data_IF_861385302077
#
_entry.id   IF_861385302077
#
_cell.length_a   1.000
_cell.length_b   1.000
_cell.length_c   1.000
_cell.angle_alpha   90.00
_cell.angle_beta   90.00
_cell.angle_gamma   90.00
#
_symmetry.space_group_name_H-M   'P 1'
#
loop_
_entity.id
_entity.type
_entity.pdbx_description
1 polymer ?
#
# COMPACT_ATOMS: atom_id res chain seq x y z
N UNK A 1 27.25 -51.56 -7.60
CA UNK A 1 26.38 -52.74 -7.34
C UNK A 1 25.40 -52.64 -6.73
N UNK A 2 23.90 -52.39 -6.35
CA UNK A 2 23.26 -52.46 -5.46
C UNK A 2 21.99 -51.00 -5.87
N UNK A 3 21.25 -51.35 -7.02
CA UNK A 3 19.81 -52.30 -7.05
C UNK A 3 18.64 -51.21 -6.57
N UNK A 4 18.10 -51.21 -8.07
CA UNK A 4 17.05 -50.11 -7.93
C UNK A 4 15.71 -51.37 -7.80
N UNK A 5 14.48 -51.00 -6.90
CA UNK A 5 13.67 -51.45 -6.61
C UNK A 5 12.43 -50.92 -7.56
N UNK A 6 11.52 -51.86 -8.27
CA UNK A 6 10.46 -51.03 -9.03
C UNK A 6 9.47 -50.83 -8.33
N UNK A 7 9.06 -49.94 -8.55
CA UNK A 7 7.15 -49.51 -8.37
C UNK A 7 5.80 -50.05 -8.95
N UNK A 8 5.27 -51.04 -8.21
CA UNK A 8 3.97 -51.71 -8.94
C UNK A 8 2.71 -50.29 -9.08
N UNK A 9 2.39 -50.93 -10.41
CA UNK A 9 1.36 -50.64 -11.49
C UNK A 9 -0.06 -51.36 -10.82
N UNK A 10 -0.67 -50.10 -10.48
CA UNK A 10 -2.30 -50.60 -10.00
C UNK A 10 -3.07 -50.63 -11.43
N UNK A 11 -3.83 -51.99 -11.46
CA UNK A 11 -4.85 -51.58 -12.76
C UNK A 11 -6.07 -51.31 -12.63
N UNK A 12 -7.00 -49.93 -13.81
CA UNK A 12 -7.99 -49.60 -13.44
C UNK A 12 -8.94 -50.67 -13.99
N UNK A 13 -9.89 -51.34 -13.51
CA UNK A 13 -11.07 -51.66 -14.15
C UNK A 13 -12.21 -50.56 -14.31
N UNK A 14 -12.66 -50.59 -15.93
CA UNK A 14 -13.77 -50.06 -16.10
C UNK A 14 -14.95 -50.65 -16.02
N UNK A 15 -15.57 -50.73 -15.10
CA UNK A 15 -17.48 -51.25 -15.03
C UNK A 15 -18.17 -50.62 -16.01
N UNK A 16 -18.38 -50.91 -17.08
CA UNK A 16 -19.36 -50.59 -17.59
C UNK A 16 -20.92 -50.79 -17.01
N UNK A 17 -21.62 -50.55 -16.68
CA UNK A 17 -23.15 -50.40 -16.33
C UNK A 17 -23.95 -49.68 -17.19
N UNK A 18 -24.98 -50.88 -18.38
CA UNK A 18 -25.50 -50.59 -18.84
C UNK A 18 -26.86 -50.71 -18.62
N UNK A 19 -27.50 -49.31 -18.37
CA UNK A 19 -29.17 -49.57 -17.94
C UNK A 19 -30.05 -49.55 -19.11
N UNK A 20 -31.05 -49.86 -18.62
CA UNK A 20 -32.04 -50.65 -19.61
C UNK A 20 -33.05 -49.48 -20.57
N UNK A 21 -33.10 -49.25 -21.46
CA UNK A 21 -33.73 -48.71 -22.07
C UNK A 21 -35.26 -48.42 -21.93
N UNK A 22 -36.07 -47.22 -21.24
CA UNK A 22 -37.96 -47.38 -20.81
C UNK A 22 -38.01 -46.64 -21.86
N UNK A 23 -39.07 -47.47 -22.18
CA UNK A 23 -40.44 -47.56 -23.31
C UNK A 23 -40.75 -46.57 -23.77
N UNK A 24 -40.80 -45.56 -24.29
CA UNK A 24 -41.88 -43.96 -24.48
C UNK A 24 -43.40 -44.12 -24.91
N UNK A 25 -43.91 -43.57 -24.01
CA UNK A 25 -45.32 -43.78 -24.57
C UNK A 25 -46.02 -43.04 -25.72
N UNK A 26 -46.98 -43.72 -26.33
CA UNK A 26 -47.19 -43.41 -27.73
C UNK A 26 -47.55 -41.91 -27.97
N UNK A 27 -47.62 -41.49 -28.76
CA UNK A 27 -48.13 -39.76 -29.28
C UNK A 27 -49.55 -39.37 -29.22
N UNK A 28 -49.93 -38.32 -28.75
CA UNK A 28 -51.62 -38.07 -28.45
C UNK A 28 -51.94 -37.22 -29.89
N UNK A 29 -53.21 -36.99 -29.46
CA UNK A 29 -53.58 -36.85 -31.55
C UNK A 29 -53.06 -34.96 -31.51
N UNK A 30 -53.49 -34.31 -32.64
CA UNK A 30 -52.43 -33.46 -33.09
C UNK A 30 -53.13 -32.46 -32.76
N UNK A 31 -52.53 -31.37 -31.71
CA UNK A 31 -52.96 -29.64 -31.66
C UNK A 31 -53.09 -28.97 -32.97
N UNK A 32 -54.07 -28.29 -32.84
CA UNK A 32 -54.34 -27.26 -34.67
C UNK A 32 -53.25 -26.18 -34.41
N UNK A 33 -52.37 -26.24 -35.37
CA UNK A 33 -50.91 -25.12 -35.46
C UNK A 33 -51.28 -23.88 -36.02
N UNK A 34 -52.40 -23.43 -35.93
CA UNK A 34 -52.75 -21.73 -36.01
C UNK A 34 -52.57 -21.28 -34.21
N UNK A 35 -53.00 -21.47 -33.33
CA UNK A 35 -53.08 -20.95 -32.13
C UNK A 35 -51.48 -21.34 -31.39
N UNK A 36 -50.73 -21.94 -32.04
CA UNK A 36 -49.21 -21.79 -31.65
C UNK A 36 -48.01 -20.57 -32.14
N UNK A 37 -48.93 -20.25 -33.13
CA UNK A 37 -48.25 -19.14 -33.77
C UNK A 37 -48.64 -17.63 -33.25
N UNK A 38 -49.40 -17.51 -32.67
CA UNK A 38 -50.02 -16.28 -32.15
C UNK A 38 -49.39 -16.54 -31.03
N UNK A 39 -49.14 -16.92 -30.00
CA UNK A 39 -48.30 -17.29 -28.46
C UNK A 39 -47.21 -16.73 -28.88
N UNK A 40 -46.19 -17.89 -29.65
CA UNK A 40 -44.63 -17.76 -29.98
C UNK A 40 -44.66 -16.06 -30.56
N UNK A 41 -44.89 -15.42 -31.26
CA UNK A 41 -45.16 -14.52 -31.77
C UNK A 41 -44.91 -13.41 -30.78
N UNK A 42 -46.38 -13.44 -29.88
CA UNK A 42 -46.04 -12.54 -28.17
C UNK A 42 -45.28 -12.79 -27.76
N UNK A 43 -44.50 -13.98 -27.48
CA UNK A 43 -43.32 -14.12 -26.00
C UNK A 43 -42.35 -13.53 -27.11
N UNK A 44 -42.00 -13.40 -28.20
CA UNK A 44 -40.90 -12.86 -28.99
C UNK A 44 -41.02 -11.30 -28.77
N UNK A 45 -41.87 -11.21 -28.98
CA UNK A 45 -42.27 -9.30 -28.47
C UNK A 45 -42.20 -8.96 -27.03
N UNK A 46 -42.60 -9.76 -26.19
CA UNK A 46 -42.28 -9.43 -24.78
C UNK A 46 -40.73 -9.73 -24.23
N UNK A 47 -39.69 -10.82 -25.21
CA UNK A 47 -38.40 -10.72 -24.91
C UNK A 47 -37.13 -9.70 -25.05
N UNK A 48 -37.83 -8.77 -25.94
CA UNK A 48 -36.93 -7.16 -26.22
C UNK A 48 -36.89 -6.17 -25.25
N UNK A 49 -37.90 -6.22 -24.12
CA UNK A 49 -38.05 -4.74 -23.61
C UNK A 49 -37.50 -4.80 -21.91
N UNK A 50 -36.60 -5.64 -21.97
CA UNK A 50 -35.99 -5.93 -20.18
C UNK A 50 -34.56 -6.16 -20.04
N UNK A 51 -34.02 -5.67 -21.23
CA UNK A 51 -32.38 -5.71 -20.54
C UNK A 51 -32.60 -3.72 -19.79
N UNK A 52 -32.91 -4.03 -18.07
CA UNK A 52 -32.72 -3.41 -17.35
C UNK A 52 -30.96 -2.64 -18.07
N UNK A 53 -30.42 -1.50 -18.42
CA UNK A 53 -28.86 -1.51 -18.61
C UNK A 53 -28.97 -1.58 -17.04
N UNK A 54 -27.65 -1.96 -16.80
CA UNK A 54 -27.14 -2.00 -15.64
C UNK A 54 -26.46 -0.89 -15.34
N UNK A 55 -27.60 0.49 -15.56
CA UNK A 55 -27.08 1.79 -15.21
C UNK A 55 -26.73 1.48 -13.38
N UNK A 56 -25.75 1.12 -12.59
CA UNK A 56 -25.08 1.71 -11.86
C UNK A 56 -24.54 3.01 -12.27
N UNK A 57 -25.61 3.85 -11.87
CA UNK A 57 -25.14 5.49 -12.40
C UNK A 57 -23.55 5.77 -11.77
N UNK A 58 -23.00 6.07 -12.60
CA UNK A 58 -21.71 6.66 -12.48
C UNK A 58 -21.70 7.51 -11.29
N UNK A 59 -20.81 6.98 -10.40
CA UNK A 59 -20.86 7.64 -9.11
C UNK A 59 -20.29 9.22 -9.03
N UNK A 60 -21.04 10.58 -9.40
CA UNK A 60 -20.41 11.67 -9.83
C UNK A 60 -19.35 12.31 -8.79
N UNK A 61 -19.27 11.45 -8.15
CA UNK A 61 -18.04 12.70 -7.31
C UNK A 61 -16.37 12.12 -8.05
N UNK A 62 -15.72 13.33 -7.87
CA UNK A 62 -14.34 13.53 -9.12
C UNK A 62 -13.87 12.56 -8.48
N UNK A 63 -12.83 11.68 -9.46
CA UNK A 63 -11.83 10.79 -9.49
C UNK A 63 -10.49 11.25 -8.99
N UNK A 64 -9.79 11.00 -8.15
CA UNK A 64 -8.52 11.28 -7.16
C UNK A 64 -7.71 10.19 -7.52
N UNK A 65 -6.52 9.89 -8.18
CA UNK A 65 -5.61 8.49 -7.95
C UNK A 65 -4.34 9.56 -7.11
N UNK A 66 -3.96 8.82 -5.91
CA UNK A 66 -3.18 8.52 -5.23
C UNK A 66 -1.95 7.65 -5.70
N UNK A 67 -0.85 7.60 -5.92
CA UNK A 67 0.75 7.05 -6.07
C UNK A 67 0.86 5.65 -5.05
N UNK A 68 0.45 5.81 -3.71
CA UNK A 68 0.47 5.01 -3.07
C UNK A 68 -0.41 4.44 -1.83
N UNK A 69 -0.46 4.12 -0.87
CA UNK A 69 -1.73 3.88 -0.14
C UNK A 69 -1.79 4.56 0.83
N UNK A 70 -0.39 4.66 1.80
CA UNK A 70 -0.66 6.02 3.26
C UNK A 70 -1.40 7.51 2.44
N UNK A 71 -1.15 7.87 1.39
CA UNK A 71 -1.28 9.11 0.16
C UNK A 71 -2.53 8.52 0.13
N UNK A 72 -3.28 7.59 -0.58
CA UNK A 72 -4.45 7.61 -0.25
C UNK A 72 -5.20 7.78 1.33
N UNK A 73 -4.73 6.93 2.11
CA UNK A 73 -5.75 7.12 3.31
C UNK A 73 -5.39 8.90 3.90
N UNK A 74 -4.73 9.57 3.65
CA UNK A 74 -4.51 10.89 3.96
C UNK A 74 -5.22 11.62 3.13
N UNK A 75 -5.19 11.28 1.93
CA UNK A 75 -6.78 12.23 0.88
C UNK A 75 -8.06 11.88 1.19
N UNK A 76 -8.31 10.43 1.23
CA UNK A 76 -9.20 10.09 1.63
C UNK A 76 -9.73 11.39 3.04
N UNK A 77 -9.03 10.78 4.21
CA UNK A 77 -9.45 11.96 5.38
C UNK A 77 -9.67 13.83 5.08
N UNK A 78 -9.14 14.10 4.14
CA UNK A 78 -9.37 15.16 3.44
C UNK A 78 -10.48 15.57 2.44
N UNK A 79 -10.30 14.08 1.91
CA UNK A 79 -11.52 14.18 1.18
C UNK A 79 -13.19 14.02 1.60
N UNK A 80 -12.83 13.72 3.01
CA UNK A 80 -14.40 13.78 3.81
C UNK A 80 -15.61 12.94 2.35
N UNK A 81 -15.44 11.83 1.95
CA UNK A 81 -16.30 11.33 0.79
C UNK A 81 -16.85 12.15 -0.03
N UNK A 82 -16.70 13.59 -0.30
CA UNK A 82 -16.74 14.02 -1.81
C UNK A 82 -16.09 13.39 -2.72
N UNK A 83 -15.05 13.40 -2.71
CA UNK A 83 -13.96 12.57 -3.65
C UNK A 83 -14.04 11.23 -3.54
N UNK A 84 -14.12 10.30 -4.82
CA UNK A 84 -13.53 8.75 -5.21
C UNK A 84 -11.82 9.25 -4.70
N UNK A 85 -11.38 8.32 -3.99
CA UNK A 85 -9.90 8.35 -3.50
C UNK A 85 -9.42 6.96 -3.72
N UNK A 86 -8.32 7.07 -4.73
CA UNK A 86 -7.90 5.40 -5.13
C UNK A 86 -6.46 5.39 -4.63
N UNK A 87 -5.61 4.27 -4.81
CA UNK A 87 -4.38 4.37 -4.98
C UNK A 87 -3.98 3.56 -6.08
N UNK A 88 -2.87 4.14 -6.29
CA UNK A 88 -1.93 3.11 -7.88
C UNK A 88 -1.15 1.98 -7.41
N UNK A 89 -0.90 1.93 -6.26
CA UNK A 89 -0.02 0.92 -5.24
C UNK A 89 -1.55 0.01 -4.53
N UNK A 90 -0.92 -1.51 -4.71
CA UNK A 90 -2.15 -2.09 -3.61
C UNK A 90 -1.12 -2.02 -1.99
N UNK A 91 -1.92 -2.50 -1.11
CA UNK A 91 -1.24 -2.68 0.45
C UNK A 91 -0.05 -4.11 -0.13
N UNK A 92 0.81 -3.64 1.00
CA UNK A 92 1.96 -4.74 0.73
C UNK A 92 2.87 -4.37 -0.43
N UNK A 93 2.62 -3.46 -1.43
CA UNK A 93 3.75 -2.88 -2.26
C UNK A 93 4.43 -2.17 -2.21
N UNK A 94 5.98 -2.59 -2.51
CA UNK A 94 7.01 -1.24 -2.72
C UNK A 94 6.58 -0.58 -3.74
N UNK A 95 7.11 0.70 -3.86
CA UNK A 95 6.68 2.05 -4.15
C UNK A 95 8.24 2.33 -5.15
N UNK A 96 9.75 2.21 -4.10
CA UNK A 96 10.01 2.95 -4.84
C UNK A 96 10.59 2.68 -6.80
N UNK A 97 10.50 0.92 -6.87
CA UNK A 97 10.60 0.39 -7.97
C UNK A 97 9.28 -0.19 -8.62
N UNK A 98 8.09 0.45 -8.66
CA UNK A 98 7.05 0.15 -9.15
C UNK A 98 6.63 -0.64 -10.06
N UNK A 99 6.23 -1.47 -10.39
CA UNK A 99 6.07 -1.78 -12.09
C UNK A 99 4.50 -1.83 -12.13
N UNK A 100 4.28 -0.65 -12.79
CA UNK A 100 2.82 -0.39 -13.51
C UNK A 100 2.13 -1.34 -14.00
N UNK A 101 1.09 -2.32 -14.26
CA UNK A 101 0.14 -3.09 -14.62
C UNK A 101 -0.67 -2.70 -15.52
N UNK A 102 -1.02 -3.18 -16.83
CA UNK A 102 -2.58 -2.67 -17.35
C UNK A 102 -3.58 -2.56 -16.17
N UNK A 103 -3.86 -3.41 -15.19
CA UNK A 103 -4.83 -3.24 -14.24
C UNK A 103 -4.97 -1.62 -13.40
N UNK A 104 -3.70 -1.76 -13.17
CA UNK A 104 -3.17 -0.16 -13.07
C UNK A 104 -3.50 0.87 -13.75
N UNK A 105 -3.58 1.07 -14.93
CA UNK A 105 -4.46 2.10 -15.95
C UNK A 105 -5.91 1.73 -16.20
N UNK A 106 -6.55 0.87 -15.96
CA UNK A 106 -7.29 0.66 -15.85
C UNK A 106 -8.37 1.57 -14.57
N UNK A 107 -7.64 1.29 -13.55
CA UNK A 107 -8.39 1.79 -12.69
C UNK A 107 -8.18 3.60 -12.15
N UNK A 108 -7.13 3.71 -12.84
CA UNK A 108 -6.48 5.17 -13.34
C UNK A 108 -7.71 5.74 -14.16
N UNK A 109 -8.56 5.30 -15.00
CA UNK A 109 -9.07 5.52 -16.36
C UNK A 109 -10.70 6.94 -15.30
N UNK A 110 -10.60 8.10 -16.04
CA UNK A 110 -11.71 8.92 -15.49
C UNK A 110 -10.95 9.50 -14.05
N UNK A 111 -9.81 9.66 -13.83
CA UNK A 111 -9.22 10.22 -12.76
C UNK A 111 -8.73 11.68 -13.30
N UNK A 112 -9.28 12.39 -12.37
CA UNK A 112 -9.38 14.32 -12.77
C UNK A 112 -8.22 14.30 -12.37
N UNK A 113 -7.60 14.13 -11.05
CA UNK A 113 -5.90 14.37 -10.36
C UNK A 113 -5.24 13.25 -9.99
N UNK A 114 -4.47 13.63 -9.91
CA UNK A 114 -3.09 12.46 -9.38
C UNK A 114 -2.09 13.11 -8.45
N UNK A 115 -2.06 12.36 -7.25
CA UNK A 115 -1.27 13.18 -6.11
C UNK A 115 -0.25 12.46 -6.30
N UNK A 116 1.16 12.68 -6.04
CA UNK A 116 2.24 11.84 -5.66
C UNK A 116 2.80 12.70 -5.06
N UNK A 117 3.73 11.68 -4.02
CA UNK A 117 4.89 12.44 -2.64
C UNK A 117 5.79 13.45 -3.44
N UNK A 118 6.19 12.69 -4.60
CA UNK A 118 7.47 13.55 -4.97
C UNK A 118 8.75 13.19 -4.73
N UNK A 119 9.84 13.85 -4.71
CA UNK A 119 11.16 14.13 -4.44
C UNK A 119 12.14 12.77 -4.74
N UNK A 120 11.37 12.39 -5.84
CA UNK A 120 12.03 11.25 -6.20
C UNK A 120 11.26 9.48 -5.91
N UNK A 121 10.40 9.94 -5.21
CA UNK A 121 9.74 8.94 -4.08
C UNK A 121 9.52 7.40 -5.67
N UNK A 122 8.73 8.10 -6.58
CA UNK A 122 7.69 7.16 -7.11
C UNK A 122 8.63 7.66 -9.02
N UNK A 123 9.78 6.73 -9.42
CA UNK A 123 10.51 7.54 -10.60
C UNK A 123 9.33 6.87 -11.78
N UNK A 124 8.51 5.71 -11.52
CA UNK A 124 7.58 5.33 -12.78
C UNK A 124 6.19 6.36 -12.88
N UNK A 125 6.11 7.43 -12.68
CA UNK A 125 4.86 8.43 -12.49
C UNK A 125 4.90 8.65 -13.58
N UNK A 126 5.88 9.21 -13.87
CA UNK A 126 5.91 10.26 -15.20
C UNK A 126 5.49 9.12 -16.31
N UNK A 127 6.04 8.02 -16.78
CA UNK A 127 5.45 7.08 -17.29
C UNK A 127 4.16 6.74 -17.56
N UNK A 128 3.64 6.86 -16.19
CA UNK A 128 1.98 6.56 -15.86
C UNK A 128 1.58 7.51 -16.15
N UNK A 129 1.54 8.91 -15.77
CA UNK A 129 0.86 9.79 -15.85
C UNK A 129 0.94 10.12 -17.36
N UNK A 130 1.75 9.87 -18.32
CA UNK A 130 1.89 10.19 -19.69
C UNK A 130 0.92 9.58 -20.49
N UNK A 131 0.71 8.08 -20.12
CA UNK A 131 -0.22 6.79 -20.63
C UNK A 131 -1.69 6.94 -20.13
N UNK A 132 -1.92 8.57 -19.89
CA UNK A 132 -3.34 8.38 -18.83
C UNK A 132 -3.74 9.90 -19.76
N UNK A 133 -2.84 10.87 -20.59
CA UNK A 133 -3.11 11.90 -21.64
C UNK A 133 -2.90 12.99 -19.58
N UNK A 134 -3.22 14.10 -20.18
CA UNK A 134 -3.28 15.65 -19.63
C UNK A 134 -4.13 15.71 -18.36
N UNK A 135 -3.70 14.90 -17.10
CA UNK A 135 -4.46 15.05 -15.89
C UNK A 135 -3.40 15.77 -15.01
N UNK A 136 -4.53 16.76 -14.19
CA UNK A 136 -3.74 17.47 -13.33
C UNK A 136 -2.68 16.83 -11.94
N UNK A 137 -1.36 17.28 -11.91
CA UNK A 137 -0.49 16.61 -10.74
C UNK A 137 -0.34 17.59 -9.52
N UNK A 138 -0.06 16.78 -8.26
CA UNK A 138 0.30 17.19 -7.09
C UNK A 138 0.64 16.60 -6.49
N UNK A 139 2.19 17.83 -6.42
CA UNK A 139 2.89 16.68 -5.13
C UNK A 139 3.26 17.43 -4.19
N UNK A 140 2.83 16.00 -3.22
CA UNK A 140 2.10 17.05 -1.82
C UNK A 140 3.39 17.06 -0.94
N UNK A 141 4.29 17.01 -1.63
CA UNK A 141 5.47 16.96 -0.49
C UNK A 141 6.17 18.70 -1.00
N UNK A 142 5.11 19.26 -1.59
CA UNK A 142 5.75 20.71 -1.48
C UNK A 142 6.17 21.94 -0.88
N UNK A 143 7.34 22.62 -0.21
CA UNK A 143 7.23 23.57 0.73
C UNK A 143 7.91 22.19 1.90
N UNK A 144 7.72 20.82 1.91
CA UNK A 144 8.68 20.20 2.85
C UNK A 144 9.70 20.76 3.37
N UNK A 145 10.55 20.98 4.59
CA UNK A 145 11.76 20.86 4.83
C UNK A 145 12.29 19.64 4.86
N UNK A 146 13.22 19.46 3.73
CA UNK A 146 13.85 18.21 3.49
C UNK A 146 15.07 17.42 3.89
N UNK A 147 14.96 16.53 3.90
CA UNK A 147 16.87 16.20 4.53
C UNK A 147 17.31 15.12 3.80
N UNK A 148 18.52 15.54 3.45
CA UNK A 148 19.42 14.83 1.96
C UNK A 148 19.53 13.08 2.66
N UNK A 149 19.41 12.70 1.55
CA UNK A 149 19.27 11.28 1.65
C UNK A 149 21.45 10.89 2.65
N UNK A 150 21.39 10.50 3.71
CA UNK A 150 22.64 10.40 3.97
C UNK A 150 23.43 9.54 3.28
N UNK A 151 24.60 9.73 2.80
CA UNK A 151 25.72 9.31 1.94
C UNK A 151 25.10 9.12 0.45
N UNK A 152 24.15 10.11 -0.29
CA UNK A 152 24.04 10.92 -1.14
C UNK A 152 25.12 11.57 -1.61
N UNK A 153 25.98 11.60 -2.78
CA UNK A 153 26.87 12.35 -3.06
C UNK A 153 25.80 13.72 -3.62
N UNK A 154 25.18 13.55 -4.04
CA UNK A 154 24.32 14.36 -4.85
C UNK A 154 23.14 15.36 -3.70
N UNK A 155 22.93 14.72 -2.77
CA UNK A 155 22.14 15.48 -1.77
C UNK A 155 20.91 15.11 -1.85
N UNK A 156 20.32 14.44 -2.71
CA UNK A 156 19.00 14.30 -3.14
C UNK A 156 18.41 14.00 -1.95
N UNK A 157 16.72 14.66 -1.57
CA UNK A 157 16.03 14.40 -1.38
C UNK A 157 15.78 13.35 -0.31
N UNK A 158 15.64 13.10 0.86
CA UNK A 158 15.05 11.88 1.67
C UNK A 158 13.41 11.56 1.15
N UNK A 159 12.56 11.06 0.75
CA UNK A 159 11.57 11.20 0.30
C UNK A 159 10.62 10.51 1.40
N UNK A 160 10.78 10.22 2.46
CA UNK A 160 9.82 9.53 3.30
C UNK A 160 9.19 10.66 4.23
N UNK A 161 8.73 11.60 3.93
CA UNK A 161 8.74 12.70 4.51
C UNK A 161 7.15 12.32 5.96
N UNK A 162 6.62 11.58 4.72
CA UNK A 162 4.86 10.76 5.94
C UNK A 162 5.24 10.55 7.19
N UNK A 163 6.48 10.05 7.22
CA UNK A 163 7.35 9.04 8.73
C UNK A 163 7.33 10.75 9.63
N UNK A 164 7.16 11.67 9.03
CA UNK A 164 6.70 12.70 10.22
C UNK A 164 5.53 13.24 10.56
N UNK A 165 4.88 13.12 11.84
CA UNK A 165 3.39 13.42 11.74
C UNK A 165 3.41 15.30 11.47
N UNK A 166 4.64 15.85 11.52
CA UNK A 166 5.04 17.40 11.46
C UNK A 166 4.54 17.53 9.64
N UNK A 167 5.40 17.04 9.41
CA UNK A 167 5.99 16.56 7.76
C UNK A 167 4.29 16.47 7.15
N UNK A 168 3.61 15.39 7.74
CA UNK A 168 2.47 15.56 7.16
C UNK A 168 1.14 16.36 7.50
N UNK A 169 1.18 17.29 7.89
CA UNK A 169 0.60 18.21 8.29
C UNK A 169 0.20 18.64 7.12
N UNK A 170 1.57 19.19 6.61
CA UNK A 170 2.00 19.97 5.40
C UNK A 170 1.17 19.57 4.32
N UNK A 171 1.60 18.06 4.04
CA UNK A 171 1.29 17.59 3.21
C UNK A 171 -1.02 17.22 2.85
N UNK A 172 -1.22 17.36 4.25
CA UNK A 172 -2.42 17.28 4.59
C UNK A 172 -2.97 19.13 3.65
N UNK A 173 -2.21 20.14 4.15
CA UNK A 173 -2.62 21.63 3.61
C UNK A 173 -2.52 21.27 2.02
N UNK A 174 -1.40 20.97 1.48
CA UNK A 174 -1.30 20.68 0.19
C UNK A 174 -2.73 20.09 -0.41
N UNK A 175 -3.20 18.80 0.23
CA UNK A 175 -4.10 17.78 -0.35
C UNK A 175 -5.30 18.97 -0.52
N UNK A 176 -5.55 19.39 0.49
CA UNK A 176 -7.30 20.15 0.86
C UNK A 176 -6.83 21.59 -0.30
N UNK A 177 -5.83 21.82 0.03
CA UNK A 177 -5.55 23.32 -1.82
C UNK A 177 -6.18 22.65 -2.93
N UNK A 178 -5.78 21.58 -2.97
CA UNK A 178 -5.69 20.35 -4.28
C UNK A 178 -6.96 20.44 -4.50
N UNK A 179 -7.69 19.90 -3.39
CA UNK A 179 -8.93 19.53 -3.55
C UNK A 179 -10.21 21.06 -3.47
N UNK A 180 -9.82 22.04 -3.20
CA UNK A 180 -10.33 23.56 -3.39
C UNK A 180 -10.32 23.75 -4.83
N UNK A 181 -9.08 23.56 -5.60
CA UNK A 181 -9.16 23.53 -6.93
C UNK A 181 -9.73 22.43 -8.26
N UNK A 182 -10.10 21.88 -7.53
CA UNK A 182 -10.51 20.59 -8.15
C UNK A 182 -12.33 20.73 -8.42
N UNK A 183 -12.84 20.58 -6.60
CA UNK A 183 -13.88 20.95 -6.62
C UNK A 183 -14.65 22.19 -5.44
N UNK A 184 -14.71 23.47 -6.14
CA UNK A 184 -14.74 24.73 -5.22
C UNK A 184 -16.03 24.63 -4.31
N UNK A 185 -16.62 23.97 -4.73
CA UNK A 185 -18.45 23.90 -3.89
C UNK A 185 -17.74 22.72 -2.69
N UNK A 186 -16.97 21.95 -2.49
CA UNK A 186 -16.43 21.29 -1.36
C UNK A 186 -15.84 22.29 -0.75
N UNK A 187 -14.92 23.26 -0.91
CA UNK A 187 -13.99 23.78 0.22
C UNK A 187 -13.91 24.38 1.41
N UNK A 188 -15.35 24.11 1.89
CA UNK A 188 -15.94 24.45 3.79
C UNK A 188 -15.42 23.15 4.26
N UNK A 189 -16.06 21.82 3.00
CA UNK A 189 -16.25 20.89 3.58
C UNK A 189 -14.43 19.92 3.60
N UNK A 190 -13.68 20.67 2.51
CA UNK A 190 -12.20 19.98 2.81
C UNK A 190 -11.37 20.71 3.72
N UNK A 191 -11.57 22.33 3.99
CA UNK A 191 -10.92 22.92 5.56
C UNK A 191 -11.30 22.15 6.76
N UNK A 192 -12.49 22.66 7.31
CA UNK A 192 -13.19 21.07 8.43
C UNK A 192 -12.46 19.81 8.44
N UNK A 193 -12.19 19.54 7.32
CA UNK A 193 -11.93 17.97 7.19
C UNK A 193 -10.30 17.71 7.72
N UNK A 194 -9.98 18.77 6.93
CA UNK A 194 -8.47 19.27 6.47
C UNK A 194 -7.58 19.37 8.40
N UNK A 195 -8.57 20.57 9.07
CA UNK A 195 -8.13 20.99 10.25
C UNK A 195 -8.45 20.03 11.39
N UNK A 196 -9.49 18.97 10.90
CA UNK A 196 -9.87 18.03 12.31
C UNK A 196 -8.96 16.70 12.18
N UNK A 197 -8.43 16.42 10.78
CA UNK A 197 -7.15 15.55 10.19
C UNK A 197 -6.07 15.88 11.24
N UNK A 198 -5.39 17.14 10.57
CA UNK A 198 -3.98 17.90 11.10
C UNK A 198 -4.36 17.85 12.74
N UNK A 199 -5.65 18.39 13.39
CA UNK A 199 -5.15 17.63 14.93
C UNK A 199 -4.97 16.96 15.77
N UNK A 200 -5.71 15.44 14.18
CA UNK A 200 -5.43 14.04 14.68
C UNK A 200 -3.30 13.79 14.62
N UNK A 201 -2.90 14.68 13.69
CA UNK A 201 -1.63 14.33 13.31
C UNK A 201 -0.72 15.47 14.66
N UNK A 202 -1.53 16.05 15.44
CA UNK A 202 -0.81 16.98 16.20
C UNK A 202 -0.68 16.07 17.85
N UNK A 203 -2.02 15.37 18.01
CA UNK A 203 -1.97 14.18 18.52
C UNK A 203 -1.26 13.17 18.96
N UNK A 204 -0.97 12.69 17.49
CA UNK A 204 0.19 11.55 17.18
C UNK A 204 1.04 11.79 17.12
N UNK A 205 1.78 13.10 17.00
CA UNK A 205 3.19 13.65 17.49
C UNK A 205 3.57 13.68 18.52
N UNK A 206 2.44 13.73 19.47
CA UNK A 206 3.01 13.97 21.21
C UNK A 206 2.48 12.96 21.67
N UNK A 207 1.75 11.42 21.28
CA UNK A 207 1.60 9.91 21.67
C UNK A 207 3.28 9.85 21.29
N UNK A 208 3.74 9.98 20.06
CA UNK A 208 4.78 9.39 19.44
C UNK A 208 6.02 10.12 20.68
N UNK A 209 6.14 11.07 20.89
CA UNK A 209 7.25 12.03 21.34
C UNK A 209 6.83 11.04 23.29
N UNK A 210 5.73 11.01 23.68
CA UNK A 210 5.93 10.59 24.98
C UNK A 210 6.01 8.44 25.56
N UNK A 211 5.71 8.40 24.24
CA UNK A 211 6.25 6.96 23.78
C UNK A 211 7.73 6.48 24.04
N UNK A 212 8.41 7.35 23.39
CA UNK A 212 10.11 7.51 22.94
C UNK A 212 10.75 8.46 23.53
N UNK A 213 10.02 9.14 24.32
CA UNK A 213 11.14 9.67 25.37
C UNK A 213 11.83 9.47 26.70
N UNK A 214 11.06 8.01 27.27
CA UNK A 214 11.50 7.13 28.61
C UNK A 214 12.69 6.35 27.52
N UNK A 215 13.14 6.39 26.41
CA UNK A 215 14.02 5.32 25.80
C UNK A 215 15.52 6.31 26.25
N UNK A 216 16.92 5.27 27.05
CA UNK A 216 17.85 5.59 27.40
C UNK A 216 18.64 6.49 26.28
N UNK A 217 19.51 7.62 26.42
CA UNK A 217 20.23 7.63 25.23
C UNK A 217 20.77 6.65 24.35
N UNK A 218 21.24 5.99 25.00
CA UNK A 218 21.86 4.63 24.54
C UNK A 218 21.57 4.06 24.03
N UNK A 219 20.16 3.82 23.74
CA UNK A 219 19.13 3.04 23.35
C UNK A 219 18.41 3.80 21.76
N UNK A 220 18.69 4.94 21.94
CA UNK A 220 18.08 5.90 21.00
C UNK A 220 18.21 5.29 19.36
N UNK A 221 19.58 4.33 19.11
CA UNK A 221 19.80 4.27 17.73
C UNK A 221 18.59 3.35 16.86
N UNK A 222 18.04 3.82 16.20
CA UNK A 222 16.89 3.15 14.95
C UNK A 222 17.35 2.20 13.65
N UNK A 223 17.94 0.79 13.99
CA UNK A 223 18.36 0.42 13.05
C UNK A 223 17.46 -0.55 12.11
N UNK A 224 17.26 -0.08 10.90
CA UNK A 224 16.16 -0.73 10.07
C UNK A 224 17.10 -1.06 8.41
N UNK A 225 15.96 -1.71 7.48
CA UNK A 225 16.91 -2.33 6.35
C UNK A 225 16.88 -0.83 5.91
N UNK A 226 16.13 0.01 5.36
CA UNK A 226 16.27 1.28 4.50
C UNK A 226 16.37 2.42 5.01
N UNK A 227 17.01 3.20 4.91
CA UNK A 227 16.95 5.10 5.51
C UNK A 227 15.81 5.52 5.27
N UNK A 228 14.93 4.79 5.54
CA UNK A 228 13.60 5.65 5.62
C UNK A 228 12.59 6.48 6.93
N UNK A 229 13.36 6.47 7.74
CA UNK A 229 13.01 6.98 9.24
C UNK A 229 13.72 8.15 9.48
N UNK A 230 14.20 8.86 8.94
CA UNK A 230 14.90 10.01 8.97
C UNK A 230 14.39 11.13 9.68
N UNK A 231 13.30 11.34 9.38
CA UNK A 231 12.24 12.28 9.48
C UNK A 231 11.73 12.53 11.11
N UNK A 232 11.44 11.07 11.08
CA UNK A 232 10.91 10.28 12.67
C UNK A 232 11.67 10.45 13.58
N UNK A 233 13.36 10.54 13.54
CA UNK A 233 14.09 10.40 14.32
C UNK A 233 14.67 11.90 14.89
N UNK A 234 14.81 12.76 13.15
CA UNK A 234 15.27 14.32 13.70
C UNK A 234 13.37 14.35 14.52
N UNK A 235 12.58 14.20 14.42
CA UNK A 235 11.68 14.66 15.27
C UNK A 235 11.26 14.51 16.84
N UNK A 236 12.06 13.17 17.33
CA UNK A 236 11.89 12.28 18.27
C UNK A 236 13.09 11.75 19.00
N UNK A 237 14.15 13.03 18.66
CA UNK A 237 15.60 12.84 19.16
C UNK A 237 16.20 11.08 18.77
N UNK A 238 15.88 10.20 18.08
CA UNK A 238 16.28 9.33 17.28
C UNK A 238 17.69 9.49 16.46
N UNK A 239 18.80 8.49 16.37
CA UNK A 239 19.72 7.82 15.18
C UNK A 239 19.41 7.19 14.31
N UNK A 240 19.75 7.20 13.49
CA UNK A 240 19.23 6.26 12.26
C UNK A 240 20.57 5.68 11.86
N UNK A 241 20.14 3.74 12.01
CA UNK A 241 21.34 3.25 11.32
C UNK A 241 20.40 2.59 10.10
N UNK A 242 21.07 1.89 9.25
CA UNK A 242 20.23 0.97 8.02
C UNK A 242 21.45 0.26 6.95
N UNK A 243 20.81 -0.88 6.42
CA UNK A 243 21.74 -1.56 5.98
C UNK A 243 21.88 -0.99 4.38
N UNK A 244 20.82 0.13 3.27
CA UNK A 244 21.08 0.62 2.54
C UNK A 244 20.64 1.94 2.83
N UNK A 245 20.76 3.09 2.09
CA UNK A 245 19.94 4.46 1.84
C UNK A 245 18.85 3.93 0.85
N UNK A 246 18.01 4.68 0.98
CA UNK A 246 17.02 5.40 0.05
C UNK A 246 17.12 4.37 -1.69
N UNK A 247 15.56 3.64 -1.56
CA UNK A 247 16.22 3.28 -3.28
C UNK A 247 17.27 2.17 -3.61
N UNK A 248 17.94 1.68 -2.22
CA UNK A 248 18.91 0.78 -2.60
C UNK A 248 19.17 -0.50 -2.20
N UNK A 249 18.54 -1.57 -2.34
CA UNK A 249 18.06 -2.92 -1.43
C UNK A 249 18.63 -3.38 -2.25
N UNK A 250 19.53 -3.14 -3.50
CA UNK A 250 20.33 -3.83 -4.61
C UNK A 250 21.62 -3.98 -4.02
N UNK A 251 22.15 -2.78 -3.28
CA UNK A 251 23.22 -1.85 -2.87
C UNK A 251 23.98 -2.54 -1.81
N UNK A 252 23.14 -3.48 -0.98
CA UNK A 252 23.91 -4.50 0.26
C UNK A 252 25.02 -4.93 -0.26
N UNK A 253 26.20 -4.41 0.27
CA UNK A 253 27.25 -4.15 0.11
C UNK A 253 28.04 -5.51 1.81
N UNK A 254 28.98 -7.03 1.29
CA UNK A 254 29.40 -7.30 2.38
C UNK A 254 29.72 -6.34 3.38
N UNK A 255 30.76 -4.98 2.84
CA UNK A 255 31.29 -4.35 3.43
C UNK A 255 30.43 -2.82 4.20
N UNK A 256 29.04 -2.61 3.83
CA UNK A 256 28.11 -1.88 4.32
C UNK A 256 27.48 -2.78 5.44
N UNK A 257 27.12 -4.28 5.26
CA UNK A 257 26.44 -5.07 5.91
C UNK A 257 27.35 -4.98 7.57
N UNK A 258 28.94 -5.67 7.29
CA UNK A 258 29.97 -5.43 8.18
C UNK A 258 30.20 -4.42 9.45
N UNK A 259 30.10 -3.00 8.98
CA UNK A 259 29.70 -2.11 9.46
C UNK A 259 28.69 -1.98 10.25
N UNK A 260 27.43 -1.84 9.65
CA UNK A 260 26.17 -2.20 10.77
C UNK A 260 25.98 -3.47 11.79
N UNK A 261 26.88 -4.15 11.37
CA UNK A 261 27.21 -5.38 12.81
C UNK A 261 27.96 -5.01 13.43
N UNK A 262 29.09 -4.01 13.37
CA UNK A 262 30.24 -3.78 14.60
C UNK A 262 29.23 -2.63 14.82
N UNK A 263 28.58 -1.80 14.53
CA UNK A 263 27.98 -0.27 15.19
C UNK A 263 26.79 -0.91 16.26
N UNK A 264 26.10 -1.66 15.90
CA UNK A 264 25.46 -2.46 16.24
C UNK A 264 25.70 -3.17 17.33
N UNK A 265 26.59 -3.62 17.71
CA UNK A 265 27.50 -4.59 18.33
C UNK A 265 28.04 -3.99 19.79
N UNK A 266 29.11 -2.71 18.97
CA UNK A 266 29.85 -1.69 19.93
C UNK A 266 28.75 -1.15 20.48
N UNK A 267 27.41 -0.68 19.92
CA UNK A 267 27.05 0.04 20.70
C UNK A 267 25.92 -0.41 21.56
N UNK A 268 25.90 -2.16 21.62
CA UNK A 268 24.95 -3.13 22.47
C UNK A 268 23.40 -2.70 22.12
N UNK A 269 23.37 -2.61 20.67
CA UNK A 269 21.81 -2.09 20.87
C UNK A 269 20.76 -3.39 20.50
N UNK A 270 19.51 -3.14 21.05
CA UNK A 270 19.01 -4.67 21.68
C UNK A 270 18.70 -5.39 20.79
N UNK A 271 18.39 -4.38 19.24
CA UNK A 271 16.90 -4.95 18.39
C UNK A 271 16.91 -3.97 17.23
N UNK A 272 17.12 -4.56 16.35
CA UNK A 272 16.98 -3.99 14.83
C UNK A 272 15.51 -4.55 14.37
N UNK A 273 15.13 -3.49 13.41
CA UNK A 273 14.01 -4.26 12.84
C UNK A 273 13.96 -4.13 10.66
N UNK A 274 12.45 -4.04 10.41
CA UNK A 274 13.14 -4.01 8.92
C UNK A 274 11.67 -3.75 8.68
N UNK A 275 11.10 -3.16 7.45
CA UNK A 275 10.19 -2.60 6.76
C UNK A 275 9.13 -3.99 6.26
N UNK A 276 7.77 -3.42 6.11
CA UNK A 276 7.05 -4.91 5.63
C UNK A 276 7.20 -5.18 4.17
N UNK A 277 7.78 -4.27 3.12
CA UNK A 277 7.97 -4.19 1.77
C UNK A 277 9.08 -4.70 1.12
N UNK A 278 10.16 -4.77 2.23
CA UNK A 278 11.47 -5.63 1.57
C UNK A 278 11.85 -7.14 2.06
N UNK A 279 12.95 -7.52 2.15
CA UNK A 279 13.37 -8.37 2.02
C UNK A 279 14.02 -8.30 3.48
N UNK A 280 13.58 -9.21 4.44
CA UNK A 280 14.31 -9.15 5.48
C UNK A 280 15.77 -9.76 6.11
N UNK A 281 16.00 -10.78 5.10
CA UNK A 281 16.99 -11.81 5.37
C UNK A 281 17.85 -11.53 5.69
N UNK A 282 18.56 -10.25 4.94
CA UNK A 282 20.22 -9.23 5.56
C UNK A 282 19.87 -8.96 6.67
N UNK A 283 18.90 -8.19 7.14
CA UNK A 283 18.43 -7.83 8.94
C UNK A 283 18.52 -8.60 9.78
N UNK A 284 18.19 -10.24 9.14
CA UNK A 284 18.12 -11.35 10.20
C UNK A 284 19.68 -12.16 10.36
N UNK A 285 20.66 -11.56 9.25
CA UNK A 285 22.19 -12.02 9.10
C UNK A 285 22.46 -10.67 10.03
N UNK A 286 22.45 -9.42 10.20
CA UNK A 286 22.75 -8.21 11.17
C UNK A 286 22.48 -8.84 12.80
N UNK A 287 20.68 -9.21 13.16
CA UNK A 287 20.87 -9.44 14.13
C UNK A 287 21.70 -10.50 14.92
N UNK A 288 21.59 -12.05 14.07
CA UNK A 288 22.34 -12.88 14.07
C UNK A 288 24.02 -13.07 14.44
N UNK A 289 24.35 -11.76 13.71
CA UNK A 289 26.15 -11.93 13.43
C UNK A 289 26.28 -10.71 14.67
N UNK A 290 25.68 -9.56 15.18
CA UNK A 290 25.35 -8.65 16.28
C UNK A 290 25.07 -8.77 17.60
N UNK A 291 24.27 -9.85 17.69
CA UNK A 291 23.56 -10.45 19.20
C UNK A 291 22.26 -9.59 19.65
N UNK A 292 21.60 -8.71 18.65
CA UNK A 292 20.62 -7.64 18.64
C UNK A 292 19.56 -9.01 18.07
N UNK A 293 18.03 -8.21 18.40
CA UNK A 293 17.12 -9.51 18.02
C UNK A 293 16.60 -8.93 16.78
N UNK A 294 16.13 -9.35 15.91
CA UNK A 294 15.49 -9.10 14.65
C UNK A 294 14.08 -8.76 15.77
N UNK A 295 13.33 -7.19 15.87
CA UNK A 295 12.12 -7.18 17.44
C UNK A 295 10.92 -7.32 16.60
N UNK A 296 10.97 -6.65 15.38
CA UNK A 296 8.96 -6.58 14.41
C UNK A 296 9.82 -6.00 13.08
N UNK A 297 8.36 -6.03 12.45
CA UNK A 297 8.37 -5.39 11.22
C UNK A 297 7.48 -4.24 11.20
N UNK A 298 7.90 -3.24 10.79
CA UNK A 298 7.38 -1.56 10.15
C UNK A 298 6.86 -1.33 9.09
N UNK A 299 6.06 -0.54 9.18
CA UNK A 299 5.08 -0.33 8.18
C UNK A 299 5.72 1.60 7.47
N UNK A 300 6.21 1.17 6.33
CA UNK A 300 6.32 2.71 5.62
C UNK A 300 5.76 2.80 4.03
N UNK A 301 6.23 2.38 3.10
CA UNK A 301 5.72 2.62 1.64
C UNK A 301 4.10 2.01 1.47
N UNK A 302 3.79 1.20 2.14
CA UNK A 302 2.38 0.81 2.09
C UNK A 302 1.43 0.48 3.95
N UNK A 303 0.55 0.76 3.69
CA UNK A 303 -0.46 0.25 4.50
C UNK A 303 -0.57 -1.46 4.62
N UNK A 304 -1.21 -1.89 5.96
CA UNK A 304 -1.62 -3.21 5.24
C UNK A 304 -3.07 -3.25 4.49
N UNK A 305 -3.81 -4.54 4.78
CA UNK A 305 -5.03 -4.85 4.81
C UNK A 305 -5.73 -4.37 5.55
N UNK A 306 -6.86 -4.31 5.10
CA UNK A 306 -7.89 -3.67 6.28
C UNK A 306 -7.78 -4.58 7.91
N UNK A 307 -7.21 -5.99 7.96
CA UNK A 307 -7.53 -6.81 8.97
C UNK A 307 -6.16 -6.51 9.57
N UNK A 308 -4.66 -6.31 9.10
CA UNK A 308 -3.76 -6.20 9.14
C UNK A 308 -3.51 -4.85 10.13
N UNK A 309 -2.13 -4.55 11.07
CA UNK A 309 -2.03 -4.04 12.13
C UNK A 309 -1.61 -2.36 11.60
N UNK A 310 -1.67 -2.36 10.59
CA UNK A 310 -1.71 -0.47 9.54
C UNK A 310 -2.46 -0.68 8.42
N UNK A 311 -3.68 -0.68 8.72
CA UNK A 311 -4.78 -0.66 8.10
C UNK A 311 -5.26 1.16 7.53
N UNK A 312 -4.73 2.35 8.14
CA UNK A 312 -4.36 3.65 8.08
C UNK A 312 -3.49 3.99 8.06
N UNK A 313 -2.82 5.31 8.17
CA UNK A 313 -1.58 6.10 8.56
C UNK A 313 -1.54 6.55 9.98
N UNK A 314 -2.56 6.98 10.76
CA UNK A 314 -2.33 7.15 11.70
C UNK A 314 -2.09 5.70 12.58
N UNK A 315 -2.87 4.24 12.46
CA UNK A 315 -2.13 2.94 13.00
C UNK A 315 -0.94 2.67 12.27
N UNK A 316 -0.40 2.94 11.42
CA UNK A 316 0.82 2.43 11.07
C UNK A 316 2.02 3.06 11.55
N UNK A 317 1.81 4.59 12.40
CA UNK A 317 2.57 5.21 12.87
C UNK A 317 2.67 4.65 13.88
N UNK A 318 1.41 4.52 14.87
CA UNK A 318 1.52 3.79 16.26
C UNK A 318 1.92 2.22 16.30
N UNK A 319 1.70 1.98 15.55
CA UNK A 319 2.48 0.44 15.36
C UNK A 319 3.72 0.09 15.22
N UNK A 320 4.39 1.08 13.89
CA UNK A 320 5.78 1.09 14.64
C UNK A 320 6.37 1.85 15.90
N UNK A 321 5.83 2.99 16.34
CA UNK A 321 6.14 3.03 17.74
C UNK A 321 6.64 2.54 19.12
N UNK A 322 4.95 1.62 18.93
CA UNK A 322 4.94 0.62 19.59
C UNK A 322 5.87 -0.76 19.46
N UNK A 323 6.06 -1.03 18.36
CA UNK A 323 7.08 -1.76 17.85
C UNK A 323 8.50 -1.56 18.01
N UNK A 324 8.77 -0.15 18.16
CA UNK A 324 10.41 0.56 18.53
C UNK A 324 10.17 0.09 19.91
N UNK A 325 9.40 1.32 20.96
CA UNK A 325 9.17 0.87 22.19
C UNK A 325 9.88 -0.93 22.56
N UNK A 326 8.33 -1.37 22.05
CA UNK A 326 8.94 -3.08 22.71
C UNK A 326 10.54 -3.28 22.44
N UNK A 327 11.11 -3.05 21.58
CA UNK A 327 12.31 -3.69 21.05
C UNK A 327 13.33 -2.97 21.44
N UNK A 328 13.68 -1.35 21.62
CA UNK A 328 14.42 -0.69 22.65
C UNK A 328 14.31 -0.97 23.99
N UNK A 329 13.50 -1.19 24.89
CA UNK A 329 13.20 -0.28 26.21
C UNK A 329 14.05 -1.89 26.67
N UNK A 330 14.33 -0.93 28.05
CA UNK A 330 15.20 -1.95 28.93
C UNK A 330 14.62 -3.10 29.21
N UNK A 331 15.29 -4.18 28.98
CA UNK A 331 14.32 -5.71 29.82
C UNK A 331 14.60 -5.81 31.26
#
# INVERSE_FOLDING_TARGET
>A
MRGSAPIPRAPWAVASARAPLAALPPPGPPVPTRRIAVLALALLLAGCGLRRPDSRAADPRPRVLASFTVLADMAEQVACGRLQVASVTRPGAEIHGYEVTPADLRRARGAQLLLENGLGLERWMDRFAASLGPIPRVRVSQGVATIPIQGDPHGAPNPHIWMSPRSARLMVDNLRQAFERLDPAGAATYRRCATAYQAQLDRLDDELRQSLAPLPRERRLLVTCEGAFSYLARDHDLEEGWLWPVNGEREVTPQRMRRLIDTVRSRRVPAVFCESTVDRRAMERVAAESGASLAGILHVDSLSPPDGPAPSYLALMRHNVATLKRGLAPR
#
